data_IF_098226961686
#
_entry.id   IF_098226961686
#
_cell.length_a   1.000
_cell.length_b   1.000
_cell.length_c   1.000
_cell.angle_alpha   90.00
_cell.angle_beta   90.00
_cell.angle_gamma   90.00
#
_symmetry.space_group_name_H-M   'P 1'
#
loop_
_entity.id
_entity.type
_entity.pdbx_description
1 polymer ?
#
# COMPACT_ATOMS: atom_id res chain seq x y z
N UNK A 1 64.21 -17.58 0.36
CA UNK A 1 62.63 -17.77 1.39
C UNK A 1 61.79 -16.97 0.70
N UNK A 2 60.90 -17.74 -0.14
CA UNK A 2 59.51 -16.39 -0.53
C UNK A 2 58.63 -16.45 0.35
N UNK A 3 58.11 -15.93 0.77
CA UNK A 3 56.86 -15.89 2.06
C UNK A 3 55.66 -15.19 0.53
N UNK A 4 54.91 -16.33 0.42
CA UNK A 4 53.95 -16.23 -0.14
C UNK A 4 52.75 -15.82 0.58
N UNK A 5 52.79 -14.30 1.07
CA UNK A 5 51.72 -13.74 1.64
C UNK A 5 50.37 -14.02 0.44
N UNK A 6 49.75 -14.91 1.01
CA UNK A 6 48.21 -15.26 0.60
C UNK A 6 47.69 -14.49 1.19
N UNK A 7 47.55 -13.27 0.36
CA UNK A 7 45.84 -11.96 0.82
C UNK A 7 44.66 -12.69 0.50
N UNK A 8 44.14 -13.90 1.21
CA UNK A 8 42.40 -13.87 0.37
C UNK A 8 42.35 -12.24 0.92
N UNK A 9 41.69 -12.35 -0.31
CA UNK A 9 40.79 -11.33 -0.66
C UNK A 9 38.91 -11.52 -0.29
N UNK A 10 38.81 -11.50 0.90
CA UNK A 10 37.47 -11.73 1.49
C UNK A 10 36.30 -10.73 0.86
N UNK A 11 36.10 -11.14 -0.29
CA UNK A 11 34.64 -10.39 -0.92
C UNK A 11 33.72 -10.39 -0.03
N UNK A 12 33.49 -9.59 0.72
CA UNK A 12 32.22 -9.64 1.70
C UNK A 12 31.27 -8.91 0.25
N UNK A 13 30.33 -9.77 -0.51
CA UNK A 13 29.68 -9.13 -1.06
C UNK A 13 28.42 -8.83 -0.13
N UNK A 14 28.40 -7.34 0.16
CA UNK A 14 27.12 -7.06 0.84
C UNK A 14 25.91 -7.13 0.16
N UNK A 15 25.27 -7.79 0.74
CA UNK A 15 23.99 -7.89 -0.10
C UNK A 15 23.16 -6.70 0.20
N UNK A 16 22.93 -5.76 -0.25
CA UNK A 16 22.12 -5.00 -0.05
C UNK A 16 20.90 -5.35 -0.22
N UNK A 17 20.19 -5.87 0.79
CA UNK A 17 18.62 -6.34 0.24
C UNK A 17 18.18 -4.87 0.28
N UNK A 18 17.82 -4.21 -0.58
CA UNK A 18 16.86 -3.08 -0.70
C UNK A 18 15.74 -3.28 -0.79
N UNK A 19 15.05 -3.02 0.42
CA UNK A 19 13.72 -3.57 0.81
C UNK A 19 13.17 -2.38 0.23
N UNK A 20 12.44 -2.87 -1.09
CA UNK A 20 11.80 -1.59 -1.64
C UNK A 20 10.42 -1.80 -0.94
N UNK A 21 9.98 -0.94 -0.07
CA UNK A 21 8.52 -0.70 1.22
C UNK A 21 7.46 -0.84 -0.47
N UNK A 22 6.84 -1.32 -0.74
CA UNK A 22 6.17 -1.61 -2.08
C UNK A 22 5.09 -0.22 -2.00
N UNK A 23 4.81 0.61 -2.56
CA UNK A 23 4.09 1.92 -2.43
C UNK A 23 2.61 1.11 -2.92
N UNK A 24 1.76 1.81 -1.85
CA UNK A 24 0.26 1.66 -1.58
C UNK A 24 -0.32 1.86 -3.11
N UNK A 25 -1.18 0.88 -3.51
CA UNK A 25 -1.73 0.97 -4.78
C UNK A 25 -2.51 2.13 -4.73
N UNK A 26 -2.92 2.93 -5.38
CA UNK A 26 -4.10 4.10 -5.46
C UNK A 26 -5.33 3.90 -5.48
N UNK A 27 -6.05 4.47 -4.95
CA UNK A 27 -7.41 4.19 -4.57
C UNK A 27 -7.86 4.21 -6.05
N UNK A 28 -8.85 3.03 -6.72
CA UNK A 28 -9.18 3.56 -8.31
C UNK A 28 -10.46 4.12 -8.57
N UNK A 29 -11.27 4.17 -7.36
CA UNK A 29 -12.42 5.39 -7.24
C UNK A 29 -12.28 6.45 -7.22
N UNK A 30 -13.47 7.42 -7.39
CA UNK A 30 -13.84 8.96 -7.01
C UNK A 30 -14.97 8.82 -5.85
N UNK A 31 -15.64 7.71 -5.30
CA UNK A 31 -16.59 7.82 -4.44
C UNK A 31 -15.66 6.71 -2.91
N UNK A 32 -16.72 7.59 -2.08
CA UNK A 32 -16.16 6.69 -0.82
C UNK A 32 -16.56 5.51 -0.56
N UNK A 33 -15.57 4.58 -0.08
CA UNK A 33 -15.52 2.93 -0.07
C UNK A 33 -16.65 2.76 0.46
N UNK A 34 -17.23 3.14 1.46
CA UNK A 34 -18.28 2.96 2.53
C UNK A 34 -19.67 3.45 1.71
N UNK A 35 -19.77 4.47 1.50
CA UNK A 35 -21.03 5.23 1.48
C UNK A 35 -21.31 5.34 -0.08
N UNK A 36 -20.54 4.90 -1.08
CA UNK A 36 -20.48 5.49 -2.36
C UNK A 36 -20.56 6.92 -2.77
N UNK A 37 -20.51 8.10 -1.67
CA UNK A 37 -20.38 9.46 -2.32
C UNK A 37 -19.41 9.45 -2.60
N UNK A 38 -19.73 10.77 -3.48
CA UNK A 38 -18.70 11.49 -4.25
C UNK A 38 -17.34 12.10 -3.34
N UNK A 39 -16.09 11.82 -3.42
CA UNK A 39 -14.84 12.31 -2.75
C UNK A 39 -15.25 13.67 -2.97
N UNK A 40 -14.48 14.55 -1.92
CA UNK A 40 -14.25 15.85 -2.06
C UNK A 40 -15.29 16.83 -2.47
N UNK A 41 -16.48 16.39 -2.38
CA UNK A 41 -18.09 17.33 -2.05
C UNK A 41 -18.23 17.48 -0.38
N UNK A 42 -17.79 17.33 0.40
CA UNK A 42 -18.05 17.36 1.69
C UNK A 42 -16.34 17.63 2.85
N UNK A 43 -15.30 18.09 1.40
CA UNK A 43 -14.02 18.99 1.70
C UNK A 43 -13.28 17.74 1.76
N UNK A 44 -11.65 17.91 1.68
CA UNK A 44 -10.89 17.20 1.63
C UNK A 44 -11.02 15.86 1.97
N UNK A 45 -10.99 14.61 1.32
CA UNK A 45 -11.48 13.09 1.26
C UNK A 45 -10.32 12.55 2.38
N UNK A 46 -10.10 11.87 3.14
CA UNK A 46 -9.36 10.80 4.10
C UNK A 46 -9.39 9.81 3.25
N UNK A 47 -7.90 9.87 3.54
CA UNK A 47 -7.05 8.55 2.28
C UNK A 47 -6.45 7.86 3.61
N UNK A 48 -6.43 6.34 3.46
CA UNK A 48 -6.09 5.47 4.25
C UNK A 48 -5.22 4.03 3.44
N UNK A 49 -3.90 4.01 4.42
CA UNK A 49 -3.23 2.81 3.52
C UNK A 49 -3.81 1.75 4.43
N UNK A 50 -4.04 0.52 3.47
CA UNK A 50 -4.83 -0.11 4.20
C UNK A 50 -3.93 -1.49 3.82
N UNK A 51 -3.29 -2.15 3.98
CA UNK A 51 -2.41 -3.55 4.22
C UNK A 51 -2.03 -3.19 2.32
N UNK A 52 -1.51 -1.58 2.14
CA UNK A 52 -0.52 -2.02 0.68
C UNK A 52 -1.83 -1.52 -0.18
N UNK A 53 -2.95 -1.09 -0.01
CA UNK A 53 -3.80 -0.75 -0.50
C UNK A 53 -4.61 0.89 -0.17
N UNK A 54 -4.38 1.82 -0.92
CA UNK A 54 -4.95 2.94 0.06
C UNK A 54 -6.31 2.84 -1.01
N UNK A 55 -7.07 3.70 0.50
CA UNK A 55 -8.72 3.41 0.23
C UNK A 55 -9.12 5.24 0.60
N UNK A 56 -9.95 5.41 -0.29
CA UNK A 56 -10.36 6.87 0.43
C UNK A 56 -12.04 6.61 0.80
N UNK A 57 -12.30 7.91 1.89
CA UNK A 57 -13.22 7.78 2.60
C UNK A 57 -13.75 9.26 2.91
N UNK A 58 -15.24 9.39 2.69
CA UNK A 58 -15.82 10.98 2.60
C UNK A 58 -15.79 11.75 3.85
N UNK A 59 -15.21 10.57 4.85
CA UNK A 59 -15.61 11.56 6.14
C UNK A 59 -15.40 10.54 7.25
N UNK A 60 -14.74 10.67 8.70
CA UNK A 60 -13.91 10.03 9.36
C UNK A 60 -14.76 8.75 9.87
N UNK A 61 -16.13 8.90 9.94
CA UNK A 61 -17.15 7.84 10.70
C UNK A 61 -17.28 6.72 9.77
N UNK A 62 -16.79 6.87 8.26
CA UNK A 62 -16.65 5.76 6.92
C UNK A 62 -15.46 4.80 7.59
N UNK A 63 -14.53 5.55 8.64
CA UNK A 63 -13.05 4.81 8.85
C UNK A 63 -13.76 3.73 9.87
N UNK A 64 -14.28 4.17 10.65
CA UNK A 64 -14.74 3.38 11.66
C UNK A 64 -15.65 2.06 11.20
N UNK A 65 -16.94 2.48 10.18
CA UNK A 65 -17.58 1.41 9.40
C UNK A 65 -16.35 0.46 8.48
N UNK A 66 -15.53 0.92 8.17
CA UNK A 66 -14.63 0.45 7.20
C UNK A 66 -14.07 -0.84 8.09
N UNK A 67 -13.29 -0.84 9.22
CA UNK A 67 -12.61 -1.34 10.35
C UNK A 67 -13.50 -1.88 10.67
N UNK A 68 -15.06 -2.51 11.09
CA UNK A 68 -15.69 -3.32 11.09
C UNK A 68 -15.54 -4.45 10.18
N UNK A 69 -15.39 -4.33 8.74
CA UNK A 69 -15.55 -5.45 8.28
C UNK A 69 -14.90 -4.73 6.85
N UNK A 70 -13.13 -4.76 6.89
CA UNK A 70 -12.42 -4.24 5.56
C UNK A 70 -12.64 -5.08 4.31
N UNK A 71 -12.43 -6.22 4.51
CA UNK A 71 -12.46 -7.33 3.64
C UNK A 71 -13.90 -7.24 2.34
N UNK A 72 -14.84 -6.91 3.48
CA UNK A 72 -16.24 -6.82 2.33
C UNK A 72 -16.14 -5.39 1.68
N UNK A 73 -15.33 -4.12 1.95
CA UNK A 73 -15.46 -2.71 1.35
C UNK A 73 -14.50 -3.20 0.84
N UNK A 74 -13.32 -4.19 0.72
CA UNK A 74 -11.87 -4.02 -0.60
C UNK A 74 -12.50 -5.00 -1.36
N UNK A 75 -13.46 -6.19 -1.02
CA UNK A 75 -13.94 -6.82 -2.35
C UNK A 75 -14.75 -5.56 -3.63
N UNK A 76 -15.19 -4.91 -2.77
CA UNK A 76 -15.78 -3.50 -4.25
C UNK A 76 -14.41 -3.23 -4.82
N UNK A 77 -13.57 -3.15 -4.18
CA UNK A 77 -12.31 -2.38 -5.32
C UNK A 77 -11.86 -3.59 -6.15
N UNK A 78 -11.86 -5.15 -5.60
CA UNK A 78 -11.54 -5.83 -6.64
C UNK A 78 -12.33 -5.98 -8.22
N UNK A 79 -13.49 -6.12 -7.82
CA UNK A 79 -14.63 -5.66 -9.10
C UNK A 79 -14.32 -4.75 -9.61
N UNK A 80 -14.15 -3.55 -9.12
CA UNK A 80 -13.85 -2.19 -9.86
C UNK A 80 -12.45 -2.53 -10.68
N UNK A 81 -11.63 -2.91 -10.14
CA UNK A 81 -10.01 -2.64 -10.47
C UNK A 81 -10.14 -4.36 -11.79
N UNK A 82 -10.78 -5.28 -11.52
CA UNK A 82 -10.95 -6.23 -12.52
C UNK A 82 -11.50 -6.36 -13.74
N UNK A 83 -12.51 -4.76 -13.88
CA UNK A 83 -12.36 -4.36 -15.41
C UNK A 83 -11.80 -4.76 -16.23
N UNK A 84 -11.47 -5.56 -17.18
CA UNK A 84 -10.37 -5.23 -17.84
C UNK A 84 -10.56 -4.55 -19.08
#
# INVERSE_FOLDING_TARGET
MKLHILTALACTTLLSATIHAAEPIPYPSTKCIVSDEKLGEMGPPTMVDYMGQQVGFCCKSCISDFDKDPAKYLAKLKTTTAKP
#
